data_IF_033206957406
#
_entry.id   IF_033206957406
#
_cell.length_a   1.000
_cell.length_b   1.000
_cell.length_c   1.000
_cell.angle_alpha   90.00
_cell.angle_beta   90.00
_cell.angle_gamma   90.00
#
_symmetry.space_group_name_H-M   'P 1'
#
loop_
_entity.id
_entity.type
_entity.pdbx_description
1 polymer ?
#
# COMPACT_ATOMS: atom_id res chain seq x y z
N UNK A 1 16.54 -21.82 17.22
CA UNK A 1 16.39 -21.70 15.77
C UNK A 1 15.18 -21.56 16.30
N UNK A 2 13.98 -21.68 16.14
CA UNK A 2 12.57 -21.10 16.69
C UNK A 2 12.66 -19.69 16.44
N UNK A 3 13.15 -18.98 16.62
CA UNK A 3 13.87 -17.74 16.78
C UNK A 3 13.76 -16.92 15.39
N UNK A 4 14.47 -17.89 14.94
CA UNK A 4 14.75 -17.33 13.42
C UNK A 4 14.05 -17.58 12.63
N UNK A 5 13.42 -19.11 12.41
CA UNK A 5 12.23 -19.52 11.89
C UNK A 5 10.92 -18.55 11.79
N UNK A 6 10.72 -18.01 13.24
CA UNK A 6 9.60 -16.95 13.18
C UNK A 6 9.86 -15.46 12.60
N UNK A 7 11.21 -15.16 12.49
CA UNK A 7 11.79 -14.08 12.34
C UNK A 7 11.46 -14.33 10.22
N UNK A 8 11.61 -15.66 10.03
CA UNK A 8 11.97 -15.73 8.31
C UNK A 8 10.61 -15.68 7.85
N UNK A 9 9.57 -16.28 8.56
CA UNK A 9 8.36 -16.61 8.49
C UNK A 9 7.59 -15.12 8.52
N UNK A 10 8.23 -14.15 9.28
CA UNK A 10 7.08 -12.99 9.06
C UNK A 10 7.55 -12.24 8.16
N UNK A 11 9.36 -12.41 7.73
CA UNK A 11 9.55 -11.80 6.62
C UNK A 11 9.49 -12.33 5.04
N UNK A 12 8.58 -12.80 5.77
CA UNK A 12 8.45 -14.17 4.22
C UNK A 12 6.77 -13.60 4.02
N UNK A 13 6.06 -13.77 5.26
CA UNK A 13 4.49 -12.74 5.27
C UNK A 13 4.47 -11.83 4.73
N UNK A 14 5.47 -10.83 5.30
CA UNK A 14 5.82 -9.08 4.90
C UNK A 14 5.89 -9.37 3.51
N UNK A 15 6.96 -9.59 2.67
CA UNK A 15 7.47 -10.10 1.47
C UNK A 15 6.50 -10.16 0.70
N UNK A 16 5.94 -11.23 0.20
CA UNK A 16 4.69 -12.05 -0.43
C UNK A 16 3.42 -10.62 -0.32
N UNK A 17 3.38 -10.69 1.30
CA UNK A 17 1.92 -9.88 1.26
C UNK A 17 2.07 -7.42 0.70
N UNK A 18 3.51 -8.02 0.66
CA UNK A 18 4.01 -6.40 -0.17
C UNK A 18 3.61 -6.79 -1.89
N UNK A 19 4.17 -8.01 -2.00
CA UNK A 19 3.62 -8.04 -3.88
C UNK A 19 2.53 -9.09 -4.30
N UNK A 20 1.79 -9.66 -3.58
CA UNK A 20 0.61 -10.27 -4.14
C UNK A 20 -0.52 -10.35 -3.28
N UNK A 21 -1.77 -10.15 -3.99
CA UNK A 21 -3.28 -10.39 -3.33
C UNK A 21 -3.45 -11.70 -2.90
N UNK A 22 -2.87 -12.75 -3.02
CA UNK A 22 -3.04 -13.86 -2.35
C UNK A 22 -3.22 -14.17 -1.15
N UNK A 23 -1.75 -13.39 -0.47
CA UNK A 23 -1.89 -13.22 1.37
C UNK A 23 -3.07 -12.10 1.67
N UNK A 24 -3.48 -10.87 0.93
CA UNK A 24 -4.45 -10.57 1.72
C UNK A 24 -6.13 -10.69 1.55
N UNK A 25 -6.08 -12.43 0.60
CA UNK A 25 -7.08 -13.41 1.25
C UNK A 25 -7.36 -14.02 1.74
N UNK A 26 -8.47 -14.05 2.39
CA UNK A 26 -8.79 -14.28 3.76
C UNK A 26 -8.27 -15.91 4.46
N UNK A 27 -8.07 -16.78 3.33
CA UNK A 27 -7.77 -17.94 3.63
C UNK A 27 -6.05 -18.53 3.75
N UNK A 28 -5.73 -17.73 2.99
CA UNK A 28 -3.81 -17.91 3.10
C UNK A 28 -3.69 -16.67 4.31
N UNK A 29 -4.50 -15.94 4.44
CA UNK A 29 -3.65 -14.80 5.69
C UNK A 29 -3.95 -15.82 7.27
N UNK A 30 -4.76 -16.49 7.09
CA UNK A 30 -5.57 -17.27 8.19
C UNK A 30 -4.52 -18.50 8.54
N UNK A 31 -4.37 -19.33 7.66
CA UNK A 31 -2.82 -20.07 7.22
C UNK A 31 -1.75 -19.38 8.12
N UNK A 32 -1.43 -18.49 7.58
CA UNK A 32 -0.21 -17.65 7.40
C UNK A 32 0.12 -16.71 9.31
N UNK A 33 -0.91 -16.63 9.58
CA UNK A 33 -1.07 -16.21 11.20
C UNK A 33 -1.45 -17.03 12.14
N UNK A 34 -2.13 -17.68 12.01
CA UNK A 34 -2.44 -19.23 12.54
C UNK A 34 -0.64 -20.04 12.94
N UNK A 35 -0.28 -20.35 11.36
CA UNK A 35 1.26 -21.05 11.56
C UNK A 35 2.40 -20.15 12.59
N UNK A 36 2.15 -18.64 11.69
CA UNK A 36 2.97 -17.35 13.29
C UNK A 36 2.63 -17.75 14.46
N UNK A 37 1.77 -17.73 15.13
CA UNK A 37 1.45 -17.99 16.23
C UNK A 37 1.51 -19.08 17.30
N UNK A 38 1.67 -20.23 16.36
CA UNK A 38 1.82 -21.81 16.32
C UNK A 38 3.56 -21.65 17.27
N UNK A 39 4.04 -21.24 16.00
CA UNK A 39 5.87 -21.16 16.35
C UNK A 39 5.95 -20.05 17.26
N UNK A 40 5.27 -19.10 17.42
CA UNK A 40 5.32 -18.19 18.47
C UNK A 40 5.11 -18.77 20.01
N UNK A 41 4.31 -19.15 20.08
CA UNK A 41 3.75 -20.31 21.29
C UNK A 41 4.82 -21.02 21.57
N UNK A 42 5.65 -21.93 20.97
CA UNK A 42 6.62 -22.56 21.28
C UNK A 42 7.90 -21.92 21.83
N UNK A 43 8.23 -20.75 20.89
CA UNK A 43 8.96 -19.70 21.50
C UNK A 43 9.18 -19.27 23.49
N UNK A 44 7.75 -19.68 23.87
CA UNK A 44 7.77 -19.01 25.31
C UNK A 44 8.21 -19.91 26.16
N UNK A 45 8.60 -21.07 25.82
CA UNK A 45 8.96 -21.69 27.02
C UNK A 45 10.69 -21.47 27.27
N UNK A 46 11.48 -20.71 26.62
CA UNK A 46 12.58 -19.75 27.30
C UNK A 46 12.84 -18.11 27.00
N UNK A 47 12.80 -17.60 28.01
CA UNK A 47 13.06 -16.57 28.24
C UNK A 47 12.17 -15.18 28.19
N UNK A 48 11.40 -15.33 29.83
CA UNK A 48 10.97 -14.16 30.39
C UNK A 48 12.12 -13.26 30.09
N UNK A 49 12.58 -12.20 29.21
CA UNK A 49 12.64 -11.73 29.14
C UNK A 49 11.95 -10.59 29.93
N UNK A 50 12.20 -10.15 31.33
CA UNK A 50 11.59 -8.95 31.90
C UNK A 50 11.46 -7.61 31.33
N UNK A 51 10.66 -7.82 30.15
CA UNK A 51 10.57 -6.28 30.04
C UNK A 51 9.97 -5.36 30.91
N UNK A 52 10.76 -4.60 31.45
CA UNK A 52 9.84 -3.53 32.56
C UNK A 52 8.38 -3.02 31.94
N UNK A 53 7.63 -2.93 32.40
CA UNK A 53 6.09 -2.55 31.98
C UNK A 53 5.85 -1.18 30.79
N UNK A 54 6.78 -0.27 30.79
CA UNK A 54 7.23 0.54 29.50
C UNK A 54 7.59 0.13 28.65
N UNK A 55 8.30 -0.58 28.26
CA UNK A 55 9.07 -1.46 27.20
C UNK A 55 8.05 -2.05 26.48
N UNK A 56 7.19 -2.40 27.24
CA UNK A 56 6.32 -3.68 26.96
C UNK A 56 4.87 -2.83 26.13
N UNK A 57 4.28 -1.83 26.98
CA UNK A 57 3.35 -1.27 26.57
C UNK A 57 3.81 0.00 25.50
N UNK A 58 5.20 0.22 25.46
CA UNK A 58 5.57 1.02 23.62
C UNK A 58 5.62 -0.02 22.58
N UNK A 59 6.02 -1.32 23.02
CA UNK A 59 6.12 -2.22 21.41
C UNK A 59 4.17 -2.63 21.66
N UNK A 60 3.73 -2.58 22.10
CA UNK A 60 2.26 -2.71 22.35
C UNK A 60 1.77 -1.60 21.41
N UNK A 61 1.56 -0.11 21.89
CA UNK A 61 1.36 1.18 21.15
C UNK A 61 2.32 1.02 19.67
N UNK A 62 3.34 0.53 19.34
CA UNK A 62 4.31 0.89 18.52
C UNK A 62 3.50 -0.02 17.56
N UNK A 63 2.84 -1.44 17.43
CA UNK A 63 2.32 -2.07 17.05
C UNK A 63 1.12 -1.87 16.35
N UNK A 64 -0.01 -1.21 17.46
CA UNK A 64 -1.04 -1.06 17.23
C UNK A 64 -0.75 0.28 16.05
N UNK A 65 -0.25 1.31 16.35
CA UNK A 65 -0.12 2.76 15.27
C UNK A 65 0.47 2.08 13.96
N UNK A 66 1.31 0.95 14.10
CA UNK A 66 1.73 0.38 12.29
C UNK A 66 0.77 -0.04 12.17
N UNK A 67 -0.18 -1.25 12.43
CA UNK A 67 -0.98 -1.94 12.30
C UNK A 67 -2.23 -1.20 11.48
N UNK A 68 -2.94 -0.16 12.77
CA UNK A 68 -3.52 0.87 12.25
C UNK A 68 -3.57 1.81 11.14
N UNK A 69 -2.15 1.77 11.10
CA UNK A 69 -1.63 2.78 9.60
C UNK A 69 -1.97 1.97 8.53
N UNK A 70 -1.65 0.58 8.43
CA UNK A 70 -1.64 -0.47 7.55
C UNK A 70 -3.13 -0.34 6.79
N UNK A 71 -4.15 -0.34 7.60
CA UNK A 71 -5.53 -0.97 7.63
C UNK A 71 -6.50 0.54 6.91
N UNK A 72 -5.73 1.98 7.65
CA UNK A 72 -6.59 2.75 6.94
C UNK A 72 -5.76 3.17 5.80
N UNK A 73 -4.65 3.07 5.78
CA UNK A 73 -4.12 2.93 4.23
C UNK A 73 -5.24 1.93 3.30
N UNK A 74 -5.17 0.76 3.62
CA UNK A 74 -5.59 -0.21 2.37
C UNK A 74 -7.08 0.16 2.46
N UNK A 75 -7.96 0.62 3.56
CA UNK A 75 -9.25 1.46 3.62
C UNK A 75 -8.95 2.48 2.60
N UNK A 76 -8.06 3.23 2.26
CA UNK A 76 -7.95 4.31 1.78
C UNK A 76 -7.99 3.96 0.03
N UNK A 77 -6.83 3.12 0.20
CA UNK A 77 -6.86 2.49 -1.20
C UNK A 77 -8.01 1.99 -2.51
N UNK A 78 -8.94 0.96 -1.29
CA UNK A 78 -9.88 0.31 -1.74
C UNK A 78 -11.46 1.69 -2.10
N UNK A 79 -11.13 2.66 -1.14
CA UNK A 79 -12.21 3.73 -1.29
C UNK A 79 -11.82 3.98 -2.82
N UNK A 80 -10.68 4.92 -3.13
CA UNK A 80 -10.08 5.29 -4.49
C UNK A 80 -10.44 4.85 -5.71
N UNK A 81 -10.09 3.17 -5.96
CA UNK A 81 -10.80 2.69 -6.15
C UNK A 81 -11.87 2.12 -6.56
N UNK A 82 -12.80 2.09 -5.77
CA UNK A 82 -14.32 2.29 -5.75
C UNK A 82 -14.67 3.76 -6.94
N UNK A 83 -14.17 4.76 -6.36
CA UNK A 83 -14.69 6.12 -6.67
C UNK A 83 -14.26 5.89 -8.67
N UNK A 84 -12.81 5.07 -8.70
CA UNK A 84 -12.10 4.95 -9.65
C UNK A 84 -12.86 4.41 -10.72
N UNK A 85 -13.25 3.30 -10.40
CA UNK A 85 -14.52 2.35 -11.05
C UNK A 85 -15.43 2.87 -11.13
N UNK A 86 -16.27 3.31 -10.70
CA UNK A 86 -17.61 4.00 -10.81
C UNK A 86 -17.46 5.65 -11.26
N UNK A 87 -16.65 6.12 -11.79
CA UNK A 87 -16.76 7.24 -12.44
C UNK A 87 -15.68 8.02 -13.09
N UNK A 88 -15.84 8.73 -14.29
CA UNK A 88 -15.03 9.01 -15.26
C UNK A 88 -14.85 10.45 -14.89
N UNK A 89 -15.49 11.32 -14.64
CA UNK A 89 -15.12 12.63 -13.95
C UNK A 89 -14.30 13.04 -13.06
N UNK A 90 -13.22 14.04 -13.92
CA UNK A 90 -12.40 14.68 -13.36
C UNK A 90 -12.38 14.74 -11.96
N UNK A 91 -13.25 15.29 -11.70
CA UNK A 91 -13.51 16.06 -10.29
C UNK A 91 -13.99 14.88 -8.83
N UNK A 92 -14.61 14.07 -9.86
CA UNK A 92 -14.47 12.13 -8.56
C UNK A 92 -12.70 12.02 -8.77
N UNK A 93 -12.03 11.94 -9.66
CA UNK A 93 -10.45 11.06 -9.95
C UNK A 93 -9.69 12.34 -8.76
N UNK A 94 -9.99 13.67 -8.79
CA UNK A 94 -9.36 14.40 -8.25
C UNK A 94 -9.03 13.82 -6.73
N UNK A 95 -10.28 13.82 -6.00
CA UNK A 95 -10.94 13.51 -4.75
C UNK A 95 -10.57 11.80 -4.74
N UNK A 96 -10.28 11.10 -5.61
CA UNK A 96 -9.95 10.20 -5.49
C UNK A 96 -8.32 9.49 -5.81
N UNK A 97 -7.46 10.75 -5.84
CA UNK A 97 -6.01 10.58 -6.02
C UNK A 97 -5.71 11.47 -4.54
N UNK A 98 -6.46 12.75 -4.08
CA UNK A 98 -6.10 12.58 -2.32
C UNK A 98 -6.30 11.61 -1.67
N UNK A 99 -7.19 10.57 -1.55
CA UNK A 99 -7.42 9.71 -0.96
C UNK A 99 -6.07 8.56 -1.26
N UNK A 100 -5.94 8.40 -2.19
CA UNK A 100 -4.86 7.35 -2.75
C UNK A 100 -3.71 8.19 -3.40
N UNK A 101 -2.61 8.92 -3.32
CA UNK A 101 -1.62 9.48 -4.10
C UNK A 101 -0.91 8.68 -4.12
N UNK A 102 -0.66 7.30 -3.72
CA UNK A 102 0.01 6.47 -4.42
C UNK A 102 -0.37 5.99 -5.76
N UNK A 103 -1.60 5.74 -6.28
CA UNK A 103 -2.38 5.48 -7.58
C UNK A 103 -1.27 5.79 -8.53
N UNK A 104 -0.95 5.58 -9.51
CA UNK A 104 -0.74 5.45 -11.17
C UNK A 104 -1.68 5.38 -11.59
N UNK A 105 -2.71 4.63 -11.45
CA UNK A 105 -3.82 4.25 -12.36
C UNK A 105 -4.64 5.68 -12.29
N UNK A 106 -4.87 6.61 -11.23
CA UNK A 106 -5.48 7.48 -10.99
C UNK A 106 -4.90 8.34 -11.33
N UNK A 107 -3.56 8.67 -11.20
CA UNK A 107 -2.40 10.11 -12.04
C UNK A 107 -2.80 9.84 -13.39
N UNK A 108 -2.92 8.50 -14.36
CA UNK A 108 -2.38 8.40 -15.32
C UNK A 108 -3.68 8.59 -16.00
N UNK A 109 -5.08 8.10 -15.73
CA UNK A 109 -6.10 8.99 -16.09
C UNK A 109 -6.20 9.83 -15.57
N UNK A 110 -6.21 10.91 -15.09
CA UNK A 110 -6.29 12.23 -14.74
C UNK A 110 -5.30 13.19 -15.64
N UNK A 111 -4.20 12.13 -15.89
CA UNK A 111 -3.28 13.33 -17.12
C UNK A 111 -4.03 13.43 -18.62
N UNK A 112 -4.47 12.09 -18.82
CA UNK A 112 -5.15 11.57 -20.15
C UNK A 112 -6.42 12.76 -19.73
N UNK A 113 -7.02 12.79 -18.89
CA UNK A 113 -8.60 13.82 -19.19
C UNK A 113 -8.12 14.91 -18.77
N UNK A 114 -7.06 15.69 -18.25
CA UNK A 114 -6.41 16.92 -18.45
C UNK A 114 -6.25 16.99 -19.94
N UNK A 115 -5.37 16.29 -20.23
CA UNK A 115 -4.72 16.17 -21.34
C UNK A 115 -5.81 15.95 -23.07
N UNK A 116 -6.64 15.57 -22.61
CA UNK A 116 -7.37 15.79 -23.61
C UNK A 116 -8.70 16.80 -23.41
N UNK A 117 -8.66 17.65 -22.73
CA UNK A 117 -9.33 19.04 -22.37
C UNK A 117 -8.51 20.60 -22.57
N UNK A 118 -7.23 19.80 -23.55
CA UNK A 118 -5.97 20.62 -23.59
C UNK A 118 -5.26 21.44 -22.01
N UNK A 119 -6.00 20.87 -21.35
CA UNK A 119 -5.16 21.75 -19.50
C UNK A 119 -3.99 20.80 -19.32
N UNK A 120 -3.06 21.46 -20.04
CA UNK A 120 -1.67 20.92 -19.74
C UNK A 120 -0.89 21.03 -18.69
N UNK A 121 -1.62 22.02 -18.24
CA UNK A 121 -0.69 22.04 -16.89
C UNK A 121 -1.32 21.58 -15.76
N UNK A 122 -2.23 20.95 -15.63
CA UNK A 122 -2.67 20.26 -14.55
C UNK A 122 -2.27 18.62 -15.02
N UNK A 123 -2.23 18.52 -16.73
CA UNK A 123 -1.75 16.62 -17.38
C UNK A 123 -0.57 16.40 -16.73
N UNK A 124 0.13 17.65 -16.68
CA UNK A 124 2.01 17.75 -16.44
C UNK A 124 1.90 17.03 -14.96
N UNK A 125 1.33 17.72 -14.15
CA UNK A 125 0.79 17.52 -12.80
C UNK A 125 0.86 15.87 -12.24
N UNK A 126 -0.44 15.64 -13.07
CA UNK A 126 -0.49 13.74 -12.50
C UNK A 126 0.25 13.48 -13.51
N UNK A 127 1.06 13.74 -14.69
CA UNK A 127 1.94 12.97 -15.46
C UNK A 127 3.38 12.77 -14.74
N UNK A 128 3.54 13.66 -13.79
CA UNK A 128 5.07 13.25 -13.07
C UNK A 128 4.47 12.65 -12.07
N UNK A 129 3.64 12.49 -11.47
CA UNK A 129 3.21 11.72 -10.52
C UNK A 129 3.23 10.49 -11.00
N UNK A 130 2.45 10.32 -11.57
CA UNK A 130 2.63 8.67 -12.52
C UNK A 130 4.00 8.24 -12.95
N UNK A 131 4.93 9.28 -13.46
CA UNK A 131 6.13 8.90 -14.16
C UNK A 131 6.99 8.61 -12.29
N UNK A 132 7.00 9.57 -11.36
CA UNK A 132 7.53 8.99 -10.00
C UNK A 132 7.49 7.47 -9.94
N UNK A 133 6.17 7.13 -9.95
CA UNK A 133 5.90 5.71 -9.37
C UNK A 133 6.28 4.77 -10.42
N UNK A 134 6.02 4.97 -11.50
CA UNK A 134 6.46 4.27 -12.99
C UNK A 134 7.40 4.12 -13.44
N UNK A 135 9.05 4.81 -13.56
CA UNK A 135 9.83 5.69 -14.11
C UNK A 135 9.71 5.06 -15.68
N UNK A 136 9.53 4.16 -15.77
CA UNK A 136 9.94 3.12 -17.07
C UNK A 136 8.52 2.84 -17.72
N UNK A 137 7.52 3.76 -17.40
CA UNK A 137 6.41 3.56 -17.95
C UNK A 137 5.87 4.44 -19.28
N UNK A 138 5.62 3.62 -20.72
CA UNK A 138 5.95 4.25 -21.49
C UNK A 138 4.51 5.12 -21.99
N UNK A 139 3.43 4.60 -21.29
CA UNK A 139 2.30 5.73 -21.15
C UNK A 139 2.46 6.94 -20.53
N UNK A 140 3.18 7.14 -18.75
CA UNK A 140 3.41 8.22 -18.69
C UNK A 140 4.59 9.45 -19.12
N UNK A 141 5.80 8.44 -20.30
CA UNK A 141 6.49 9.08 -21.44
C UNK A 141 5.61 9.78 -21.98
N UNK A 142 4.49 9.37 -22.48
CA UNK A 142 3.69 9.86 -23.87
C UNK A 142 2.51 10.76 -23.16
N UNK A 143 2.19 10.68 -22.12
CA UNK A 143 1.81 11.56 -21.38
C UNK A 143 2.78 13.20 -21.27
N UNK A 144 3.64 13.27 -20.66
CA UNK A 144 4.44 14.36 -20.23
C UNK A 144 5.30 14.31 -21.84
N UNK A 145 5.35 14.15 -22.51
CA UNK A 145 5.73 14.80 -24.01
C UNK A 145 4.25 15.10 -24.73
N UNK A 146 3.54 14.56 -24.65
CA UNK A 146 2.26 15.56 -25.48
C UNK A 146 1.98 16.83 -24.90
N UNK A 147 2.48 17.10 -24.10
CA UNK A 147 2.32 18.42 -23.34
C UNK A 147 3.03 19.43 -23.57
N UNK A 148 4.53 19.45 -24.43
CA UNK A 148 4.81 20.03 -25.01
C UNK A 148 4.72 20.33 -26.37
N UNK A 149 5.27 21.82 -26.31
CA UNK A 149 5.42 22.26 -28.14
C UNK A 149 6.22 21.14 -28.70
#
# INVERSE_FOLDING_TARGET
>A
MTSAVVLATLAIVLVVGAFDAVLLLAAPALVAWSLLGALAAESRERQAMDLGVVRRIGAIALVAVLGGLAVARSAAQLTAMSMYATNSKASVLERASAIDPGSYRIHARLAQLYLGRGDCRRSRVHASAARRQFPSSPVARRLLSACGE
#
